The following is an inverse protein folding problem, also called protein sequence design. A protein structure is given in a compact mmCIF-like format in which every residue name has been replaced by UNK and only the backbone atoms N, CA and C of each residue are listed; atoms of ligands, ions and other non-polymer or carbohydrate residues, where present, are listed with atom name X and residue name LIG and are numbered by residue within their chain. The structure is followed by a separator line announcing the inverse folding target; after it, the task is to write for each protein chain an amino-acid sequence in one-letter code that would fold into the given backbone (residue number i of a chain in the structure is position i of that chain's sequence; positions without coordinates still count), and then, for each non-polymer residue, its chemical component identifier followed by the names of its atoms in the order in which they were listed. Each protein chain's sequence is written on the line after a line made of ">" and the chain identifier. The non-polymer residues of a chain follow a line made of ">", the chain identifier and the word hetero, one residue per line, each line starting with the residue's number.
data_IF_918577935006
#
_entry.id   IF_918577935006
#
_cell.length_a   1.000
_cell.length_b   1.000
_cell.length_c   1.000
_cell.angle_alpha   90.00
_cell.angle_beta   90.00
_cell.angle_gamma   90.00
#
_symmetry.space_group_name_H-M   'P 1'
#
loop_
_entity.id
_entity.type
_entity.pdbx_description
1 polymer ?
#
# COMPACT_ATOMS: atom_id res chain seq x y z
N UNK A 1 -24.29 34.03 12.93
CA UNK A 1 -24.23 35.61 12.95
C UNK A 1 -24.17 36.49 11.76
N UNK A 2 -25.30 37.59 11.73
CA UNK A 2 -25.86 37.73 10.38
C UNK A 2 -24.95 38.86 9.68
N UNK A 3 -25.00 39.25 8.62
CA UNK A 3 -24.43 39.93 7.53
C UNK A 3 -24.89 41.66 8.22
N UNK A 4 -25.72 41.38 8.75
CA UNK A 4 -26.36 42.35 9.50
C UNK A 4 -25.64 43.61 10.60
N UNK A 5 -24.84 42.84 11.15
CA UNK A 5 -24.30 43.16 12.28
C UNK A 5 -22.51 43.81 11.13
N UNK A 6 -22.22 43.05 10.55
CA UNK A 6 -21.14 43.86 9.58
C UNK A 6 -21.45 44.73 8.61
N UNK A 7 -22.97 45.11 8.54
CA UNK A 7 -22.96 46.07 7.93
C UNK A 7 -23.30 47.49 8.75
N UNK A 8 -23.59 47.20 9.58
CA UNK A 8 -24.01 47.94 11.15
C UNK A 8 -22.52 48.78 11.34
N UNK A 9 -21.27 47.90 11.64
CA UNK A 9 -20.07 47.96 12.16
C UNK A 9 -19.34 48.88 10.95
N UNK A 10 -19.58 48.71 9.53
CA UNK A 10 -18.90 49.02 8.49
C UNK A 10 -19.73 51.03 8.33
N UNK A 11 -20.60 50.91 8.72
CA UNK A 11 -21.74 52.27 8.97
C UNK A 11 -20.98 53.53 9.86
N UNK A 12 -21.03 52.79 11.44
CA UNK A 12 -20.33 53.17 12.25
C UNK A 12 -18.49 53.39 11.74
N UNK A 13 -17.64 53.07 10.85
CA UNK A 13 -16.59 52.96 11.03
C UNK A 13 -16.45 54.28 10.07
N UNK A 14 -17.19 54.34 9.33
CA UNK A 14 -17.39 55.12 8.00
C UNK A 14 -17.60 56.58 8.38
N UNK A 15 -18.75 56.35 9.20
CA UNK A 15 -18.74 57.63 9.97
C UNK A 15 -18.28 58.54 10.87
N UNK A 16 -17.25 57.40 11.97
CA UNK A 16 -16.49 57.95 12.36
C UNK A 16 -14.74 58.61 11.32
N UNK A 17 -14.95 58.38 10.22
CA UNK A 17 -13.89 58.64 9.85
C UNK A 17 -13.87 60.01 8.79
N UNK A 18 -15.30 60.60 8.27
CA UNK A 18 -15.30 61.77 7.77
C UNK A 18 -15.34 62.86 8.59
N UNK A 19 -15.20 63.30 10.06
CA UNK A 19 -15.27 64.46 10.64
C UNK A 19 -14.14 64.59 11.16
N UNK A 20 -12.84 64.43 10.09
CA UNK A 20 -11.63 65.10 10.80
C UNK A 20 -10.87 64.99 9.45
N UNK A 21 -10.95 66.77 9.01
CA UNK A 21 -10.02 66.87 8.24
C UNK A 21 -9.66 66.69 6.83
N UNK A 22 -10.34 67.09 6.08
CA UNK A 22 -10.58 67.05 4.35
C UNK A 22 -9.29 67.13 3.98
N UNK A 23 -8.74 66.41 2.54
CA UNK A 23 -7.34 66.78 1.87
C UNK A 23 -5.93 65.79 2.57
N UNK A 24 -6.96 64.40 2.63
CA UNK A 24 -6.54 63.64 2.11
C UNK A 24 -7.25 61.80 1.62
N UNK A 25 -8.38 61.91 1.29
CA UNK A 25 -9.51 61.28 1.33
C UNK A 25 -9.56 60.59 0.07
N UNK A 26 -9.14 60.95 -0.78
CA UNK A 26 -9.60 60.70 -2.55
C UNK A 26 -8.70 59.58 -2.90
N UNK A 27 -7.32 59.29 -2.50
CA UNK A 27 -6.47 58.33 -2.80
C UNK A 27 -6.41 57.18 -1.57
N UNK A 28 -6.85 57.20 -0.30
CA UNK A 28 -7.52 56.24 0.41
C UNK A 28 -8.28 55.58 0.21
N UNK A 29 -9.24 56.09 -0.28
CA UNK A 29 -10.64 55.61 -0.70
C UNK A 29 -10.50 54.75 -2.14
N UNK A 30 -9.76 54.77 -2.78
CA UNK A 30 -9.48 54.47 -4.49
C UNK A 30 -8.89 53.28 -3.88
N UNK A 31 -7.89 53.12 -3.51
CA UNK A 31 -6.71 52.10 -2.62
C UNK A 31 -7.39 51.30 -2.18
N UNK A 32 -8.66 51.13 -1.02
CA UNK A 32 -9.39 50.48 -0.60
C UNK A 32 -10.50 49.77 -1.29
N UNK A 33 -10.85 50.45 -2.12
CA UNK A 33 -11.72 49.89 -3.44
C UNK A 33 -10.70 48.96 -4.43
N UNK A 34 -9.54 49.43 -5.03
CA UNK A 34 -8.77 48.15 -5.81
C UNK A 34 -8.50 46.90 -4.59
N UNK A 35 -7.98 46.99 -3.16
CA UNK A 35 -7.79 46.17 -2.44
C UNK A 35 -8.76 45.08 -2.34
N UNK A 36 -10.03 45.67 -1.85
CA UNK A 36 -11.80 45.16 -1.92
C UNK A 36 -11.69 44.04 -3.34
N UNK A 37 -11.81 44.96 -4.43
CA UNK A 37 -12.28 43.93 -5.87
C UNK A 37 -11.23 42.99 -6.23
N UNK A 38 -9.85 43.06 -5.46
CA UNK A 38 -8.95 41.94 -5.77
C UNK A 38 -8.95 41.43 -4.85
N UNK A 39 -9.09 41.08 -3.65
CA UNK A 39 -10.02 40.22 -2.85
C UNK A 39 -10.73 39.61 -3.08
N UNK A 40 -12.05 40.19 -3.32
CA UNK A 40 -13.14 39.60 -4.19
C UNK A 40 -12.91 38.63 -5.46
N UNK A 41 -11.59 39.20 -6.10
CA UNK A 41 -11.54 38.53 -7.88
C UNK A 41 -10.79 37.36 -7.19
N UNK A 42 -9.87 37.57 -6.25
CA UNK A 42 -9.14 36.12 -5.61
C UNK A 42 -9.95 35.31 -4.76
N UNK A 43 -11.41 36.10 -3.88
CA UNK A 43 -11.99 34.49 -3.11
C UNK A 43 -12.95 34.48 -4.37
N UNK A 44 -13.27 34.85 -5.61
CA UNK A 44 -14.08 34.18 -6.22
C UNK A 44 -13.41 33.13 -7.65
N UNK A 45 -12.32 33.25 -7.79
CA UNK A 45 -11.12 32.68 -8.63
C UNK A 45 -10.71 31.38 -7.60
N UNK A 46 -11.00 31.29 -6.29
CA UNK A 46 -11.04 30.69 -5.59
C UNK A 46 -11.84 29.75 -5.39
N UNK A 47 -13.06 30.42 -5.32
CA UNK A 47 -14.10 29.47 -4.91
C UNK A 47 -14.48 29.24 -6.56
N UNK A 48 -14.16 29.03 -7.35
CA UNK A 48 -14.09 28.40 -8.80
C UNK A 48 -13.28 27.25 -8.67
N UNK A 49 -11.75 27.28 -8.60
CA UNK A 49 -11.37 26.66 -8.12
C UNK A 49 -11.57 25.23 -7.30
N UNK A 50 -12.45 25.86 -5.86
CA UNK A 50 -12.89 24.87 -5.13
C UNK A 50 -13.94 23.86 -5.82
N UNK A 51 -15.10 24.83 -6.62
CA UNK A 51 -15.94 23.89 -7.43
C UNK A 51 -15.53 23.06 -8.29
N UNK A 52 -14.36 23.20 -9.02
CA UNK A 52 -13.81 22.26 -9.89
C UNK A 52 -12.97 20.96 -9.16
N UNK A 53 -12.97 21.23 -7.92
CA UNK A 53 -12.04 20.20 -6.94
C UNK A 53 -13.10 19.47 -6.77
N UNK A 54 -14.62 20.29 -6.37
CA UNK A 54 -15.60 19.58 -5.62
C UNK A 54 -16.44 18.54 -6.28
N UNK A 55 -16.20 18.90 -7.64
CA UNK A 55 -16.80 18.25 -8.76
C UNK A 55 -16.10 17.48 -9.58
N UNK A 56 -14.48 16.78 -9.23
CA UNK A 56 -13.35 16.15 -9.48
C UNK A 56 -13.75 15.14 -8.08
N UNK A 57 -14.22 15.64 -7.19
CA UNK A 57 -14.19 14.51 -6.09
C UNK A 57 -15.23 13.46 -6.19
N UNK A 58 -16.57 14.18 -6.20
CA UNK A 58 -17.58 13.72 -6.40
C UNK A 58 -17.96 12.55 -7.72
N UNK A 59 -17.19 12.95 -8.43
CA UNK A 59 -17.45 12.39 -10.48
C UNK A 59 -16.08 11.09 -9.58
N UNK A 60 -15.24 11.19 -8.74
CA UNK A 60 -14.20 10.00 -8.32
C UNK A 60 -15.19 9.25 -7.39
N UNK A 61 -15.78 9.86 -6.58
CA UNK A 61 -16.32 9.31 -5.58
C UNK A 61 -17.43 8.22 -6.29
N UNK A 62 -18.36 8.62 -7.21
CA UNK A 62 -19.04 8.03 -7.97
C UNK A 62 -18.34 6.76 -9.06
N UNK A 63 -17.44 7.15 -9.72
CA UNK A 63 -16.65 6.26 -10.40
C UNK A 63 -16.22 5.24 -9.36
N UNK A 64 -15.66 5.23 -8.51
CA UNK A 64 -14.95 3.99 -7.72
C UNK A 64 -16.15 3.44 -6.07
N UNK A 65 -17.35 4.08 -6.24
CA UNK A 65 -18.21 3.23 -5.22
C UNK A 65 -18.54 2.06 -5.74
N UNK A 66 -18.37 1.51 -4.68
CA UNK A 66 -18.37 -0.40 -4.75
C UNK A 66 -19.23 -0.68 -4.05
N UNK A 67 -20.94 -0.77 -4.50
CA UNK A 67 -21.77 -0.88 -3.37
C UNK A 67 -21.91 -2.37 -3.48
N UNK A 68 -22.72 -3.00 -3.06
CA UNK A 68 -22.84 -4.52 -2.65
C UNK A 68 -23.07 -5.13 -3.95
N UNK A 69 -24.42 -4.26 -4.65
CA UNK A 69 -24.56 -4.97 -6.05
C UNK A 69 -23.67 -5.37 -6.59
N UNK A 70 -22.69 -4.47 -6.95
CA UNK A 70 -21.27 -4.79 -7.81
C UNK A 70 -20.84 -5.17 -7.42
N UNK A 71 -20.03 -5.39 -6.43
CA UNK A 71 -19.13 -6.12 -5.85
C UNK A 71 -19.19 -7.38 -5.92
N UNK A 72 -21.05 -8.30 -5.83
CA UNK A 72 -21.75 -9.18 -6.01
C UNK A 72 -21.74 -9.49 -7.52
N UNK A 73 -21.46 -8.93 -8.61
CA UNK A 73 -21.11 -8.71 -9.87
C UNK A 73 -19.71 -9.33 -10.43
N UNK A 74 -18.72 -8.39 -9.39
CA UNK A 74 -17.07 -8.70 -9.52
C UNK A 74 -16.82 -10.17 -9.23
N UNK A 75 -17.96 -10.57 -7.68
CA UNK A 75 -17.53 -11.95 -7.59
C UNK A 75 -17.79 -12.82 -8.37
N UNK A 76 -19.39 -12.99 -9.18
CA UNK A 76 -19.77 -13.87 -10.28
C UNK A 76 -18.62 -13.82 -11.36
N UNK A 77 -18.15 -12.39 -12.06
CA UNK A 77 -17.43 -12.54 -13.04
C UNK A 77 -16.12 -13.39 -12.50
N UNK A 78 -15.59 -12.88 -11.74
CA UNK A 78 -14.11 -13.79 -11.00
C UNK A 78 -14.35 -15.52 -11.04
N UNK A 79 -15.80 -15.69 -10.31
CA UNK A 79 -15.98 -17.17 -11.02
C UNK A 79 -15.96 -17.80 -11.89
N UNK A 80 -16.26 -17.14 -12.95
CA UNK A 80 -16.46 -17.26 -14.86
C UNK A 80 -14.84 -17.74 -15.11
N UNK A 81 -14.84 -16.50 -14.43
CA UNK A 81 -12.70 -16.37 -14.91
C UNK A 81 -11.81 -17.47 -14.66
N UNK A 82 -12.37 -17.99 -13.46
CA UNK A 82 -11.80 -19.27 -12.68
C UNK A 82 -11.95 -20.60 -13.29
N UNK A 83 -13.22 -20.55 -13.67
CA UNK A 83 -13.80 -21.91 -14.31
C UNK A 83 -13.32 -21.98 -15.98
N UNK A 84 -12.68 -20.58 -16.48
CA UNK A 84 -12.21 -20.67 -18.28
C UNK A 84 -11.09 -20.80 -17.76
N UNK A 85 -10.46 -20.57 -16.97
CA UNK A 85 -8.71 -20.52 -16.44
C UNK A 85 -9.14 -22.34 -16.58
N UNK A 86 -9.49 -22.74 -15.69
CA UNK A 86 -8.81 -24.39 -15.07
C UNK A 86 -9.74 -25.25 -16.16
N UNK A 87 -10.43 -24.67 -16.81
CA UNK A 87 -10.85 -25.91 -18.36
C UNK A 87 -9.72 -25.96 -19.38
N UNK A 88 -8.76 -24.74 -19.88
CA UNK A 88 -7.84 -24.94 -20.31
C UNK A 88 -6.77 -23.83 -20.25
N UNK A 89 -5.37 -24.30 -20.56
CA UNK A 89 -4.43 -23.06 -20.32
C UNK A 89 -4.53 -22.07 -21.15
N UNK A 90 -4.34 -20.86 -20.86
CA UNK A 90 -4.62 -19.49 -21.87
C UNK A 90 -6.15 -19.09 -21.83
N UNK A 91 -7.24 -20.12 -21.62
CA UNK A 91 -8.51 -19.78 -21.29
C UNK A 91 -9.06 -18.45 -20.92
N UNK A 92 -8.82 -18.25 -19.65
CA UNK A 92 -8.95 -16.81 -18.79
C UNK A 92 -8.00 -16.09 -18.60
N UNK A 93 -7.87 -14.84 -18.37
CA UNK A 93 -7.25 -13.81 -17.45
C UNK A 93 -6.52 -14.50 -16.30
N UNK A 94 -7.27 -15.38 -15.33
CA UNK A 94 -6.79 -15.66 -14.47
C UNK A 94 -6.04 -17.65 -15.11
N UNK A 95 -5.10 -17.04 -14.83
CA UNK A 95 -4.04 -18.19 -14.93
C UNK A 95 -4.15 -19.72 -14.59
N UNK A 96 -4.62 -19.80 -13.60
CA UNK A 96 -5.12 -20.95 -12.59
C UNK A 96 -3.97 -22.50 -13.11
N UNK A 97 -3.08 -21.53 -12.13
CA UNK A 97 -1.74 -22.72 -12.38
C UNK A 97 -2.06 -23.76 -11.05
N UNK A 98 -1.15 -24.77 -11.95
CA UNK A 98 -1.23 -26.51 -11.31
C UNK A 98 -0.46 -26.09 -9.94
N UNK A 99 -0.13 -26.10 -8.61
CA UNK A 99 0.96 -25.95 -8.01
C UNK A 99 1.87 -27.08 -7.55
N UNK A 100 1.33 -28.28 -8.00
CA UNK A 100 1.90 -29.44 -7.62
C UNK A 100 1.50 -29.93 -6.04
N UNK A 101 1.12 -29.06 -4.95
CA UNK A 101 0.40 -29.44 -3.83
C UNK A 101 -0.54 -29.97 -3.96
N UNK A 102 -0.71 -31.56 -4.04
CA UNK A 102 -1.89 -32.16 -3.94
C UNK A 102 -2.33 -32.29 -2.34
N UNK A 103 -1.36 -32.37 -1.30
CA UNK A 103 -1.26 -32.82 0.15
C UNK A 103 -0.86 -31.49 1.00
N UNK A 104 -1.95 -30.93 1.86
CA UNK A 104 -1.40 -29.98 2.53
C UNK A 104 -1.22 -30.92 4.19
N UNK A 105 -0.09 -29.63 4.66
CA UNK A 105 0.48 -29.99 5.86
C UNK A 105 -0.88 -30.66 7.37
N UNK A 106 -0.48 -31.81 7.89
CA UNK A 106 -1.41 -32.20 8.59
C UNK A 106 -1.29 -31.89 10.15
N UNK A 107 0.02 -31.17 10.46
CA UNK A 107 -0.16 -31.28 11.87
C UNK A 107 1.04 -32.39 12.03
N UNK A 108 1.26 -33.37 12.02
CA UNK A 108 2.01 -34.76 12.22
C UNK A 108 3.30 -34.22 11.46
N UNK A 109 3.73 -33.55 11.18
CA UNK A 109 5.22 -33.14 10.89
C UNK A 109 5.86 -32.57 11.79
N UNK A 110 7.24 -33.53 11.53
CA UNK A 110 8.30 -33.57 12.79
C UNK A 110 9.77 -33.51 12.05
N UNK A 111 10.56 -32.72 12.85
CA UNK A 111 11.74 -32.47 12.61
C UNK A 111 12.01 -30.77 12.00
N UNK A 112 13.46 -30.99 11.43
CA UNK A 112 13.89 -29.44 11.38
C UNK A 112 13.76 -29.11 9.67
N UNK A 113 13.20 -27.80 9.44
CA UNK A 113 12.98 -26.94 8.35
C UNK A 113 13.26 -25.91 8.32
N UNK A 114 14.20 -25.56 6.72
CA UNK A 114 13.83 -24.54 6.46
C UNK A 114 13.21 -23.56 5.55
N UNK A 115 12.74 -22.34 5.77
CA UNK A 115 12.13 -22.44 4.48
C UNK A 115 13.02 -20.43 3.97
N UNK A 116 12.55 -20.20 2.63
CA UNK A 116 13.18 -19.02 1.70
C UNK A 116 11.96 -18.60 1.75
N UNK A 117 11.30 -17.35 1.38
CA UNK A 117 10.25 -16.10 1.32
C UNK A 117 11.54 -15.48 0.59
N UNK A 118 11.03 -15.32 -1.04
CA UNK A 118 11.69 -14.43 -1.55
C UNK A 118 10.73 -13.43 -2.06
N UNK A 119 10.15 -12.15 -1.86
CA UNK A 119 9.44 -11.21 -1.84
C UNK A 119 10.04 -10.28 -2.65
N UNK A 120 9.59 -8.92 -3.25
CA UNK A 120 10.05 -8.31 -3.99
C UNK A 120 11.39 -7.21 -3.68
N UNK A 121 10.89 -6.54 -2.23
CA UNK A 121 11.92 -5.71 -2.10
C UNK A 121 13.28 -6.47 -0.92
N UNK A 122 12.21 -7.56 -0.02
CA UNK A 122 13.07 -8.09 0.89
C UNK A 122 12.85 -9.56 0.56
N UNK A 123 13.49 -10.54 1.11
CA UNK A 123 13.40 -11.87 1.18
C UNK A 123 13.57 -12.45 2.70
N UNK A 124 13.06 -13.26 3.27
CA UNK A 124 13.16 -14.07 4.50
C UNK A 124 13.62 -15.57 4.15
N UNK A 125 14.67 -15.69 4.94
CA UNK A 125 15.20 -17.42 5.83
C UNK A 125 14.37 -17.23 7.23
N UNK A 126 14.14 -18.73 7.15
CA UNK A 126 13.23 -18.89 8.32
C UNK A 126 13.57 -20.67 8.77
N UNK A 127 13.56 -20.78 9.83
CA UNK A 127 13.80 -22.09 10.64
C UNK A 127 13.01 -22.04 11.54
N UNK A 128 12.48 -23.54 11.49
CA UNK A 128 11.22 -24.21 12.36
C UNK A 128 11.75 -25.74 12.67
N UNK A 129 11.54 -25.95 14.24
CA UNK A 129 11.76 -27.21 14.65
C UNK A 129 10.18 -27.80 15.15
N UNK A 130 9.87 -28.51 14.40
CA UNK A 130 8.67 -29.15 14.83
C UNK A 130 8.69 -30.56 15.67
N UNK A 131 7.43 -30.88 15.95
CA UNK A 131 7.96 -31.88 17.20
C UNK A 131 6.18 -32.68 17.32
N UNK A 132 6.49 -33.46 18.14
CA UNK A 132 4.77 -34.44 17.90
C UNK A 132 3.89 -33.80 18.56
N UNK A 133 2.41 -34.16 17.99
CA UNK A 133 1.11 -33.56 17.89
C UNK A 133 0.65 -32.46 19.27
N UNK A 134 1.30 -32.15 20.46
CA UNK A 134 0.80 -31.49 21.40
C UNK A 134 2.30 -30.44 21.45
N UNK A 135 3.40 -30.23 20.81
CA UNK A 135 4.18 -29.25 20.70
C UNK A 135 4.25 -28.89 19.18
N UNK A 136 3.51 -28.66 18.43
CA UNK A 136 3.40 -28.44 17.01
C UNK A 136 4.76 -28.02 16.25
N UNK A 137 4.56 -26.40 16.93
CA UNK A 137 6.38 -26.45 16.70
C UNK A 137 6.98 -25.59 18.14
N UNK A 138 8.21 -25.85 17.80
CA UNK A 138 8.76 -26.19 19.49
C UNK A 138 9.60 -25.18 19.24
N UNK A 139 10.35 -24.72 18.06
CA UNK A 139 11.06 -23.71 17.80
C UNK A 139 10.67 -22.63 16.41
N UNK A 140 11.22 -21.48 16.40
CA UNK A 140 10.84 -20.90 14.89
C UNK A 140 12.06 -19.55 15.27
N UNK A 141 12.58 -19.45 13.97
CA UNK A 141 13.63 -17.85 13.90
C UNK A 141 13.22 -17.09 12.40
N UNK A 142 13.22 -16.10 12.31
CA UNK A 142 13.03 -15.75 11.04
C UNK A 142 14.01 -14.85 10.90
N UNK A 143 14.76 -14.55 9.58
CA UNK A 143 15.86 -13.20 9.73
C UNK A 143 15.34 -12.80 8.51
N UNK A 144 14.64 -11.07 8.42
CA UNK A 144 14.41 -10.71 7.02
C UNK A 144 15.59 -9.35 6.35
N UNK A 145 15.83 -9.98 5.40
CA UNK A 145 16.94 -8.92 4.86
C UNK A 145 16.26 -8.44 3.51
N UNK A 146 16.90 -7.04 3.51
CA UNK A 146 16.38 -5.98 2.56
C UNK A 146 17.47 -6.45 0.88
N UNK A 147 17.00 -6.28 -0.15
CA UNK A 147 17.60 -6.46 -1.49
C UNK A 147 17.76 -5.41 -2.19
N UNK A 148 19.45 -4.75 -1.59
CA UNK A 148 19.65 -3.76 -2.76
C UNK A 148 18.91 -3.18 -3.72
N UNK A 149 18.45 -2.05 -4.26
CA UNK A 149 18.53 -1.78 -5.33
C UNK A 149 19.70 -2.29 -6.66
N UNK A 150 21.03 -2.30 -6.55
CA UNK A 150 21.88 -2.69 -7.26
C UNK A 150 21.52 -4.45 -7.83
N UNK A 151 21.29 -5.04 -6.71
CA UNK A 151 21.25 -6.57 -6.72
C UNK A 151 19.56 -6.94 -7.67
N UNK A 152 18.64 -6.11 -6.87
CA UNK A 152 17.34 -6.39 -7.93
C UNK A 152 17.36 -5.86 -9.49
N UNK A 153 18.21 -4.95 -9.58
CA UNK A 153 18.49 -4.37 -11.11
C UNK A 153 19.35 -4.79 -11.72
N UNK A 154 20.51 -6.13 -10.89
CA UNK A 154 21.95 -6.09 -11.91
C UNK A 154 21.23 -7.16 -12.82
N UNK A 155 22.09 -7.07 -13.58
CA UNK A 155 22.63 -7.72 -14.72
C UNK A 155 22.12 -8.94 -15.03
N UNK A 156 22.35 -9.83 -13.90
CA UNK A 156 22.25 -11.00 -13.93
C UNK A 156 21.77 -11.60 -12.52
N UNK A 157 20.70 -12.93 -13.17
CA UNK A 157 19.99 -13.89 -11.57
C UNK A 157 20.87 -14.50 -10.63
N UNK A 158 22.54 -14.77 -11.16
CA UNK A 158 23.80 -14.92 -10.20
C UNK A 158 23.45 -14.47 -9.41
N UNK A 159 23.70 -12.54 -9.72
CA UNK A 159 24.09 -11.69 -8.67
C UNK A 159 23.03 -11.74 -7.44
N UNK A 160 21.32 -12.16 -7.76
CA UNK A 160 20.61 -12.41 -6.91
C UNK A 160 20.78 -13.49 -6.09
N UNK A 161 20.78 -14.86 -6.78
CA UNK A 161 20.91 -15.80 -6.06
C UNK A 161 22.15 -16.03 -5.14
N UNK A 162 23.19 -15.55 -5.56
CA UNK A 162 24.54 -15.35 -4.40
C UNK A 162 24.30 -14.63 -3.47
N UNK A 163 24.06 -13.99 -3.43
CA UNK A 163 23.23 -12.90 -2.35
C UNK A 163 22.04 -13.48 -1.56
N UNK A 164 21.64 -14.21 -1.84
CA UNK A 164 20.15 -14.99 -1.03
C UNK A 164 21.13 -15.97 -0.58
N UNK A 165 21.65 -17.04 -1.12
CA UNK A 165 22.12 -18.69 -0.67
C UNK A 165 23.36 -17.95 0.30
N UNK A 166 24.01 -16.53 -0.05
CA UNK A 166 24.90 -16.09 0.98
C UNK A 166 24.35 -16.07 2.24
N UNK A 167 23.25 -15.25 2.93
CA UNK A 167 22.77 -15.13 3.44
C UNK A 167 21.81 -16.06 4.11
N UNK A 168 21.62 -17.11 3.81
CA UNK A 168 21.04 -18.36 4.05
C UNK A 168 22.12 -19.31 4.88
N UNK A 169 23.15 -18.99 4.38
CA UNK A 169 24.48 -19.86 4.89
C UNK A 169 24.86 -19.67 5.85
N UNK A 170 24.88 -18.21 6.41
CA UNK A 170 24.96 -17.48 7.05
C UNK A 170 23.80 -17.48 8.82
N UNK A 171 22.85 -17.86 8.36
CA UNK A 171 21.71 -18.01 9.23
C UNK A 171 21.52 -19.77 9.79
N UNK A 172 22.16 -20.41 8.47
CA UNK A 172 22.19 -21.63 8.93
C UNK A 172 23.07 -21.83 9.86
N UNK A 173 24.55 -21.00 9.77
CA UNK A 173 25.38 -21.08 10.87
C UNK A 173 25.16 -20.46 11.92
N UNK A 174 24.09 -20.05 12.76
CA UNK A 174 23.29 -19.58 13.28
C UNK A 174 22.68 -20.86 14.57
N UNK A 175 22.62 -21.80 13.74
CA UNK A 175 21.82 -22.58 14.45
C UNK A 175 22.32 -23.29 15.94
N UNK A 176 21.36 -23.21 17.02
CA UNK A 176 21.69 -23.50 18.17
C UNK A 176 20.95 -24.53 18.92
N UNK A 177 21.54 -25.40 19.56
CA UNK A 177 20.96 -26.39 20.42
C UNK A 177 19.69 -26.91 20.14
N UNK A 178 18.50 -26.28 20.79
CA UNK A 178 17.19 -26.10 19.84
C UNK A 178 16.53 -27.01 18.62
N UNK A 179 17.56 -26.46 17.84
CA UNK A 179 17.75 -26.89 16.10
C UNK A 179 17.92 -28.75 16.23
N UNK A 180 17.28 -29.39 16.04
CA UNK A 180 17.73 -30.39 15.79
C UNK A 180 17.86 -31.30 14.55
N UNK A 181 18.62 -31.68 13.46
CA UNK A 181 18.89 -32.35 12.01
C UNK A 181 19.70 -33.87 12.81
N UNK A 182 18.83 -34.98 12.50
CA UNK A 182 18.93 -35.93 12.84
C UNK A 182 20.34 -36.48 11.59
N UNK A 183 21.30 -37.14 12.20
CA UNK A 183 22.19 -37.35 11.79
C UNK A 183 22.26 -38.39 10.29
N UNK A 184 23.25 -37.64 9.35
CA UNK A 184 23.32 -38.44 8.11
C UNK A 184 21.67 -37.66 7.16
N UNK A 185 21.13 -36.87 7.71
CA UNK A 185 19.93 -35.81 7.09
C UNK A 185 20.83 -34.72 6.52
N UNK A 186 20.05 -34.50 5.40
CA UNK A 186 20.08 -33.01 4.80
C UNK A 186 19.11 -31.61 5.06
N UNK A 187 19.34 -31.02 4.99
CA UNK A 187 18.73 -29.72 5.41
C UNK A 187 17.97 -29.53 4.24
N UNK A 188 16.00 -29.73 4.29
CA UNK A 188 15.21 -29.72 3.49
C UNK A 188 14.71 -27.91 3.50
N UNK A 189 14.70 -26.95 2.11
CA UNK A 189 14.21 -25.94 2.31
C UNK A 189 13.04 -25.70 1.48
N UNK A 190 11.61 -25.39 1.84
CA UNK A 190 10.63 -24.69 0.96
C UNK A 190 11.40 -23.35 0.68
N UNK A 191 10.97 -23.34 -0.70
CA UNK A 191 11.17 -21.83 -1.54
C UNK A 191 9.64 -21.50 -2.24
N UNK A 192 9.39 -19.88 -1.30
CA UNK A 192 7.95 -19.23 -1.86
C UNK A 192 8.87 -18.50 -2.55
N UNK A 193 8.82 -18.21 -4.26
CA UNK A 193 9.09 -17.44 -5.22
C UNK A 193 7.70 -16.67 -5.46
N UNK A 194 7.84 -15.64 -5.13
CA UNK A 194 6.73 -14.34 -5.21
C UNK A 194 6.20 -13.80 -6.25
N UNK A 195 6.88 -14.83 -7.65
CA UNK A 195 6.73 -14.20 -8.74
C UNK A 195 6.20 -15.19 -9.52
N UNK A 196 5.24 -14.98 -11.05
CA UNK A 196 5.01 -15.67 -11.78
C UNK A 196 5.89 -16.98 -12.34
N UNK A 197 5.70 -18.55 -11.80
CA UNK A 197 6.35 -19.70 -12.37
C UNK A 197 5.96 -20.12 -13.47
N UNK A 198 6.38 -20.64 -14.11
CA UNK A 198 5.08 -22.06 -15.25
C UNK A 198 6.01 -23.61 -14.77
#
# INVERSE_FOLDING_TARGET
>A
MTLRWMLHNLSIIFQAQVQQRGVSVVCTAAVVCRVAVLLMKRRMKNFGEWGKVEALLKDFEEKCATPVGKLRQVADAMTVEMHAGLASEGGSKLKMLISYVDNLPTGDEEGLFYALDLGGTNFRVMRVQLGEKEKRMVKHEVKEVLISQNVMAGSSSEVLFDFIATALAEFVATEGDDFHLPPGRQRELGFTFSFPVK
#
